data_IF_672495382660
#
_entry.id   IF_672495382660
#
_cell.length_a   1.000
_cell.length_b   1.000
_cell.length_c   1.000
_cell.angle_alpha   90.00
_cell.angle_beta   90.00
_cell.angle_gamma   90.00
#
_symmetry.space_group_name_H-M   'P 1'
#
loop_
_entity.id
_entity.type
_entity.pdbx_description
1 polymer ?
#
# COMPACT_ATOMS: atom_id res chain seq x y z
N UNK A 1 21.88 9.27 -5.92
CA UNK A 1 20.17 10.17 -5.92
C UNK A 1 20.15 10.83 -7.11
N UNK A 2 18.68 10.24 -7.78
CA UNK A 2 17.81 11.28 -8.95
C UNK A 2 18.04 12.58 -8.13
N UNK A 3 18.38 13.42 -9.19
CA UNK A 3 18.02 14.96 -8.82
C UNK A 3 16.38 15.27 -8.98
N UNK A 4 15.47 15.67 -7.44
CA UNK A 4 14.41 15.88 -7.50
C UNK A 4 14.14 17.16 -7.89
N UNK A 5 12.98 17.17 -9.02
CA UNK A 5 12.76 18.73 -9.43
C UNK A 5 12.35 19.81 -8.48
N UNK A 6 12.27 20.83 -8.83
CA UNK A 6 11.68 22.06 -8.44
C UNK A 6 10.39 22.25 -9.36
N UNK A 7 9.01 22.86 -9.02
CA UNK A 7 8.31 23.26 -9.32
C UNK A 7 8.29 24.86 -8.81
N UNK A 8 8.25 26.06 -9.25
CA UNK A 8 7.67 27.40 -9.39
C UNK A 8 6.41 28.15 -9.36
N UNK A 9 5.88 28.22 -8.39
CA UNK A 9 3.92 28.53 -8.65
C UNK A 9 4.06 29.85 -8.63
N UNK A 10 3.07 30.68 -9.18
CA UNK A 10 3.02 31.96 -9.16
C UNK A 10 1.68 32.10 -8.04
N UNK A 11 1.55 33.02 -6.81
CA UNK A 11 0.78 33.16 -6.21
C UNK A 11 0.29 34.76 -6.24
N UNK A 12 -0.95 35.07 -5.52
CA UNK A 12 -1.53 35.95 -4.88
C UNK A 12 -0.34 36.84 -3.59
N UNK A 13 0.36 36.13 -3.56
CA UNK A 13 1.33 36.45 -2.07
C UNK A 13 2.58 36.27 -2.52
N UNK A 14 2.98 36.36 -4.35
CA UNK A 14 4.61 35.95 -4.59
C UNK A 14 4.61 34.69 -4.93
N UNK A 15 6.10 34.60 -5.39
CA UNK A 15 6.63 32.72 -5.79
C UNK A 15 6.47 31.92 -5.09
N UNK A 16 6.14 30.60 -4.81
CA UNK A 16 6.75 29.73 -3.92
C UNK A 16 7.05 28.70 -5.01
N UNK A 17 8.12 27.89 -4.52
CA UNK A 17 9.04 26.85 -4.62
C UNK A 17 8.41 25.55 -3.91
N UNK A 18 8.40 24.69 -4.64
CA UNK A 18 7.99 23.18 -4.17
C UNK A 18 9.07 22.34 -4.67
N UNK A 19 9.60 21.16 -4.27
CA UNK A 19 10.11 20.06 -4.65
C UNK A 19 8.78 18.98 -5.33
N UNK A 20 9.08 18.42 -5.89
CA UNK A 20 7.63 18.09 -7.31
C UNK A 20 6.80 17.02 -5.86
N UNK A 21 6.97 16.16 -5.17
CA UNK A 21 6.56 15.25 -4.10
C UNK A 21 5.88 16.37 -3.09
N UNK A 22 6.22 17.43 -2.68
CA UNK A 22 5.49 18.98 -2.09
C UNK A 22 4.75 19.22 -2.40
N UNK A 23 4.73 19.35 -3.67
CA UNK A 23 3.71 20.17 -4.72
C UNK A 23 2.27 19.18 -4.73
N UNK A 24 3.12 17.34 -4.86
CA UNK A 24 1.38 16.60 -5.59
C UNK A 24 0.83 16.65 -4.27
N UNK A 25 1.93 16.69 -2.65
CA UNK A 25 1.20 16.41 -1.32
C UNK A 25 -0.01 16.98 -1.43
N UNK A 26 0.17 18.57 -1.59
CA UNK A 26 -0.67 19.32 -1.63
C UNK A 26 -1.96 19.31 -2.09
N UNK A 27 -1.97 18.34 -4.07
CA UNK A 27 -3.16 18.30 -4.00
C UNK A 27 -3.57 16.67 -3.29
N UNK A 28 -2.95 15.77 -2.37
CA UNK A 28 -2.92 14.74 -1.54
C UNK A 28 -2.84 13.67 -1.96
N UNK A 29 -1.75 13.81 -3.20
CA UNK A 29 -1.10 12.26 -3.30
C UNK A 29 -0.01 12.46 -3.02
N UNK A 30 0.12 11.19 -2.50
CA UNK A 30 0.77 10.27 -1.77
C UNK A 30 1.62 9.11 -2.66
N UNK A 31 3.12 8.61 -2.42
CA UNK A 31 3.89 7.98 -3.18
C UNK A 31 4.36 7.46 -2.07
N UNK A 32 4.15 5.29 -2.61
CA UNK A 32 5.07 4.73 -2.18
C UNK A 32 5.91 4.06 -3.07
N UNK A 33 7.14 4.06 -3.45
CA UNK A 33 7.82 4.01 -4.93
C UNK A 33 8.67 3.11 -4.50
N UNK A 34 8.98 2.92 -3.46
CA UNK A 34 10.28 1.46 -3.01
C UNK A 34 9.76 0.44 -2.11
N UNK A 35 10.59 -0.09 -1.51
CA UNK A 35 10.53 -1.05 -0.71
C UNK A 35 9.66 -0.25 0.82
N UNK A 36 8.74 -1.29 1.50
CA UNK A 36 8.31 -1.13 2.43
C UNK A 36 9.43 -0.95 4.17
N UNK A 37 9.56 0.00 4.18
CA UNK A 37 10.29 -0.15 5.79
C UNK A 37 10.31 0.89 6.70
N UNK A 38 10.73 0.67 7.73
CA UNK A 38 10.48 1.94 8.92
C UNK A 38 10.51 2.91 8.52
N UNK A 39 11.62 4.03 7.65
CA UNK A 39 11.40 5.12 6.60
C UNK A 39 10.57 5.15 6.15
N UNK A 40 10.40 4.67 4.89
CA UNK A 40 9.13 4.89 4.02
C UNK A 40 7.60 4.85 4.86
N UNK A 41 7.27 4.06 5.94
CA UNK A 41 6.18 4.14 6.52
C UNK A 41 5.86 4.77 7.38
N UNK A 42 6.98 5.47 8.29
CA UNK A 42 7.23 6.51 8.65
C UNK A 42 6.69 8.15 8.10
N UNK A 43 7.29 8.12 6.54
CA UNK A 43 6.72 9.18 5.86
C UNK A 43 5.37 9.32 5.38
N UNK A 44 4.97 7.95 4.82
CA UNK A 44 3.24 7.67 4.50
C UNK A 44 2.70 7.98 5.16
N UNK A 45 2.97 7.23 6.72
CA UNK A 45 1.49 7.31 7.74
C UNK A 45 1.85 9.27 7.94
N UNK A 46 3.16 9.59 8.45
CA UNK A 46 2.98 11.23 8.21
C UNK A 46 2.36 12.45 7.65
N UNK A 47 2.21 11.64 6.06
CA UNK A 47 1.84 12.36 5.42
C UNK A 47 0.28 12.38 4.97
N UNK A 48 -0.06 11.12 5.81
CA UNK A 48 -1.52 10.91 5.81
C UNK A 48 -2.40 11.29 7.13
N UNK A 49 -1.93 11.38 8.53
CA UNK A 49 -1.85 12.02 9.40
C UNK A 49 -2.38 13.92 9.36
N UNK A 50 -1.02 14.47 8.12
CA UNK A 50 -1.14 15.33 7.40
C UNK A 50 -2.43 15.59 7.00
N UNK A 51 -2.80 15.12 6.25
CA UNK A 51 -3.96 15.51 4.73
C UNK A 51 -5.06 15.23 5.52
N UNK A 52 -5.39 14.54 6.95
CA UNK A 52 -6.24 14.53 7.61
C UNK A 52 -6.64 15.45 7.99
N UNK A 53 -5.19 15.78 8.51
CA UNK A 53 -5.22 17.10 9.77
C UNK A 53 -5.84 18.56 8.84
N UNK A 54 -5.50 18.97 7.69
CA UNK A 54 -6.17 19.43 6.26
C UNK A 54 -7.11 19.43 6.17
N UNK A 55 -8.09 18.54 5.84
CA UNK A 55 -9.33 18.42 5.22
C UNK A 55 -9.37 16.75 5.69
N UNK A 56 -10.49 16.36 6.30
CA UNK A 56 -10.82 14.77 6.88
C UNK A 56 -11.99 14.61 5.89
N UNK A 57 -12.60 15.48 4.99
CA UNK A 57 -13.54 14.60 4.33
C UNK A 57 -13.12 14.57 2.36
N UNK A 58 -11.83 15.02 2.42
CA UNK A 58 -11.65 15.11 1.45
C UNK A 58 -10.76 13.50 1.22
N UNK A 59 -10.71 12.51 -0.45
CA UNK A 59 -9.94 11.32 -0.32
C UNK A 59 -8.31 11.50 -0.63
N UNK A 60 -7.80 10.45 -0.11
CA UNK A 60 -5.96 10.90 -0.12
C UNK A 60 -5.73 9.59 -1.43
N UNK A 61 -5.45 10.05 -2.54
CA UNK A 61 -4.84 9.27 -3.53
C UNK A 61 -3.35 8.83 -3.05
N UNK A 62 -3.66 7.30 -3.11
CA UNK A 62 -2.01 6.67 -2.67
C UNK A 62 -1.50 5.58 -3.80
N UNK A 63 -0.91 6.25 -4.13
CA UNK A 63 0.14 5.81 -5.37
C UNK A 63 0.72 4.82 -5.19
N UNK A 64 1.00 3.49 -5.27
CA UNK A 64 1.88 2.34 -4.96
C UNK A 64 2.42 1.87 -6.20
N UNK A 65 4.19 1.17 -6.23
CA UNK A 65 5.15 1.04 -7.54
C UNK A 65 5.85 0.57 -6.40
N UNK A 66 5.41 -0.68 -5.61
CA UNK A 66 6.65 -1.32 -4.40
C UNK A 66 6.53 -2.73 -4.70
N UNK A 67 7.67 -3.29 -4.30
CA UNK A 67 8.04 -4.96 -4.05
C UNK A 67 7.57 -5.44 -3.15
N UNK A 68 6.88 -4.30 -2.15
CA UNK A 68 6.57 -4.84 -0.91
C UNK A 68 7.84 -5.45 0.03
N UNK A 69 7.87 -5.67 0.75
CA UNK A 69 9.03 -5.19 1.79
C UNK A 69 8.17 -5.61 3.61
N UNK A 70 9.11 -5.28 4.65
CA UNK A 70 8.56 -5.13 6.23
C UNK A 70 7.35 -5.35 6.81
N UNK A 71 6.46 -6.28 6.87
CA UNK A 71 5.24 -6.55 7.37
C UNK A 71 4.94 -5.65 8.15
N UNK A 72 5.47 -5.05 9.23
CA UNK A 72 5.46 -4.50 10.60
C UNK A 72 5.27 -3.23 10.09
N UNK A 73 6.20 -2.60 9.21
CA UNK A 73 6.31 -1.31 8.20
C UNK A 73 5.42 -1.30 7.93
N UNK A 74 4.41 -2.38 7.19
CA UNK A 74 3.41 -1.99 6.56
C UNK A 74 1.86 -1.99 6.97
N UNK A 75 2.04 -3.16 8.19
CA UNK A 75 0.74 -2.93 9.20
C UNK A 75 0.80 -1.66 9.98
N UNK A 76 2.20 -0.58 9.80
CA UNK A 76 1.41 0.85 10.19
C UNK A 76 0.80 1.66 9.43
N UNK A 77 1.34 1.07 8.06
CA UNK A 77 0.39 2.02 6.97
C UNK A 77 -1.03 1.85 7.08
N UNK A 78 -1.17 0.44 7.21
CA UNK A 78 -2.72 -0.13 6.89
C UNK A 78 -3.26 0.18 8.49
N UNK A 79 -2.51 0.35 8.99
CA UNK A 79 -3.64 0.67 10.62
C UNK A 79 -3.88 2.23 10.64
N UNK A 80 -2.94 3.00 9.97
CA UNK A 80 -3.12 4.27 9.49
C UNK A 80 -4.07 4.67 8.55
N UNK A 81 -4.21 3.94 7.25
CA UNK A 81 -5.21 3.93 6.55
C UNK A 81 -6.75 3.77 7.22
N UNK A 82 -6.59 2.88 7.88
CA UNK A 82 -7.85 2.79 8.35
C UNK A 82 -8.14 3.42 9.82
N UNK A 83 -7.82 3.84 10.02
CA UNK A 83 -7.66 5.17 11.58
C UNK A 83 -8.02 6.30 11.10
N UNK A 84 -7.57 6.94 10.02
CA UNK A 84 -8.08 8.00 9.42
C UNK A 84 -9.06 8.38 9.30
N UNK A 85 -9.96 9.59 8.69
CA UNK A 85 -11.49 9.76 8.52
C UNK A 85 -11.16 9.74 6.93
N UNK A 86 -10.37 10.16 6.28
CA UNK A 86 -9.94 10.20 5.00
C UNK A 86 -10.91 9.09 4.29
N UNK A 87 -11.16 8.81 2.91
CA UNK A 87 -11.04 7.74 1.77
C UNK A 87 -9.70 7.84 1.60
N UNK A 88 -9.54 6.10 1.63
CA UNK A 88 -7.87 6.42 0.52
C UNK A 88 -8.04 5.89 -0.46
N UNK A 89 -8.07 6.46 -1.53
CA UNK A 89 -8.28 5.57 -2.62
C UNK A 89 -6.73 5.04 -3.67
N UNK A 90 -6.23 3.87 -3.29
CA UNK A 90 -5.18 3.31 -3.55
C UNK A 90 -4.95 2.88 -5.26
N UNK A 91 -4.56 3.18 -5.93
CA UNK A 91 -3.95 3.30 -7.35
C UNK A 91 -2.17 2.76 -7.74
N UNK A 92 -2.59 1.43 -8.14
CA UNK A 92 -1.46 0.97 -8.31
C UNK A 92 -0.84 1.63 -9.99
N UNK A 93 0.57 1.78 -10.11
CA UNK A 93 1.28 1.85 -11.53
C UNK A 93 2.52 0.98 -11.35
N UNK A 94 2.71 0.19 -12.45
CA UNK A 94 3.90 -1.01 -12.45
C UNK A 94 3.67 -1.96 -11.71
N UNK A 95 4.14 -1.88 -10.64
CA UNK A 95 3.99 -2.98 -9.86
C UNK A 95 3.18 -2.80 -8.19
N UNK A 96 2.53 -3.67 -7.78
CA UNK A 96 2.16 -3.92 -6.32
C UNK A 96 2.53 -5.44 -5.68
N UNK A 97 3.58 -5.59 -5.34
CA UNK A 97 3.81 -6.83 -4.94
C UNK A 97 3.78 -7.09 -3.14
N UNK A 98 3.80 -8.50 -2.61
CA UNK A 98 3.63 -8.44 -1.51
C UNK A 98 2.96 -7.66 -0.25
N UNK A 99 3.72 -7.15 0.08
CA UNK A 99 3.12 -6.30 1.18
C UNK A 99 2.58 -4.58 0.33
N UNK A 100 2.84 -4.73 -0.63
CA UNK A 100 2.83 -3.51 -1.30
C UNK A 100 1.06 -4.16 -1.99
N UNK A 101 0.80 -5.21 -2.80
CA UNK A 101 -0.92 -6.16 -3.18
C UNK A 101 -1.55 -5.89 -1.53
N UNK A 102 -1.01 -5.88 -0.54
CA UNK A 102 -1.79 -6.16 0.56
C UNK A 102 -2.29 -4.39 0.97
N UNK A 103 -1.46 -3.65 0.54
CA UNK A 103 -1.75 -2.03 0.92
C UNK A 103 -2.81 -1.67 -0.10
N UNK A 104 -2.21 -2.16 -1.39
CA UNK A 104 -3.59 -2.02 -2.56
C UNK A 104 -4.97 -2.37 -2.32
N UNK A 105 -4.94 -3.43 -1.55
CA UNK A 105 -6.33 -3.95 -1.42
C UNK A 105 -7.09 -3.65 0.02
N UNK A 106 -6.22 -2.69 0.74
CA UNK A 106 -6.67 -2.41 2.07
C UNK A 106 -7.26 -0.82 1.46
N UNK A 107 -7.45 -0.22 0.70
CA UNK A 107 -7.87 1.12 0.26
C UNK A 107 -9.64 0.80 0.62
N UNK A 108 -10.12 2.03 0.59
CA UNK A 108 -11.21 2.42 0.61
C UNK A 108 -12.04 1.44 -0.49
N UNK A 109 -12.91 0.69 -0.56
CA UNK A 109 -14.18 -0.42 -1.01
C UNK A 109 -14.86 0.87 -2.50
N UNK A 110 -14.18 0.50 -3.52
CA UNK A 110 -14.80 1.25 -4.47
C UNK A 110 -13.86 2.62 -5.10
N UNK A 111 -12.87 2.47 -4.80
CA UNK A 111 -11.95 3.36 -4.57
C UNK A 111 -9.94 2.56 -5.01
N UNK A 112 -9.76 1.38 -5.17
CA UNK A 112 -9.30 0.34 -5.40
C UNK A 112 -8.88 0.35 -7.13
N UNK A 113 -7.61 0.66 -7.60
CA UNK A 113 -7.14 0.80 -8.57
C UNK A 113 -5.74 0.43 -9.49
N UNK A 114 -5.64 0.39 -10.45
CA UNK A 114 -5.01 0.03 -11.35
C UNK A 114 -4.42 0.17 -12.79
N UNK A 115 -3.23 0.51 -13.10
CA UNK A 115 -3.51 1.25 -14.50
C UNK A 115 -3.08 -0.39 -15.14
N UNK A 116 -3.71 -0.24 -16.72
CA UNK A 116 -3.58 -1.69 -17.27
C UNK A 116 -2.61 -2.21 -17.74
N UNK A 117 -1.18 -2.10 -17.65
CA UNK A 117 0.19 -2.74 -17.44
C UNK A 117 0.77 -2.76 -15.70
N UNK A 118 0.14 -2.47 -14.93
CA UNK A 118 0.45 -2.74 -13.44
C UNK A 118 0.46 -4.23 -13.39
N UNK A 119 1.68 -5.06 -12.61
CA UNK A 119 1.50 -6.47 -12.22
C UNK A 119 1.00 -6.18 -10.56
N UNK A 120 0.01 -7.15 -10.12
CA UNK A 120 -0.17 -7.68 -8.57
C UNK A 120 0.34 -8.80 -8.19
N UNK A 121 1.42 -8.92 -7.18
CA UNK A 121 1.87 -9.80 -6.80
C UNK A 121 1.48 -10.47 -5.24
N UNK A 122 0.72 -11.62 -5.07
CA UNK A 122 0.69 -12.00 -3.54
C UNK A 122 0.90 -13.41 -3.26
N UNK A 123 1.45 -13.20 -2.21
CA UNK A 123 2.21 -14.50 -1.64
C UNK A 123 2.62 -14.29 -0.14
N UNK A 124 2.72 -15.55 0.58
CA UNK A 124 2.48 -15.89 2.06
C UNK A 124 4.09 -14.95 3.00
N UNK A 125 3.79 -14.42 4.16
CA UNK A 125 4.95 -13.64 4.42
C UNK A 125 5.94 -14.50 4.56
N UNK A 126 7.14 -14.16 4.08
CA UNK A 126 8.44 -15.24 4.03
C UNK A 126 9.63 -14.45 5.31
N UNK A 127 10.00 -15.00 6.09
CA UNK A 127 10.91 -14.66 6.75
C UNK A 127 12.22 -15.64 6.87
N UNK A 128 13.30 -15.52 7.32
CA UNK A 128 14.39 -16.42 8.04
C UNK A 128 14.31 -15.89 9.56
N UNK A 129 15.10 -16.89 10.05
CA UNK A 129 15.27 -16.90 11.56
C UNK A 129 16.21 -17.88 12.08
N UNK A 130 17.60 -17.06 12.86
CA UNK A 130 18.36 -18.20 13.51
C UNK A 130 18.88 -18.00 14.81
N UNK A 131 19.27 -19.07 15.85
CA UNK A 131 19.47 -18.62 16.85
C UNK A 131 19.21 -19.80 17.75
N UNK A 132 18.64 -19.70 19.38
CA UNK A 132 18.43 -21.31 19.63
C UNK A 132 16.70 -21.50 19.46
N UNK A 133 16.64 -22.99 19.29
CA UNK A 133 15.64 -23.42 19.18
C UNK A 133 14.65 -23.36 19.75
N UNK A 134 14.39 -22.46 21.14
CA UNK A 134 13.27 -22.21 21.49
C UNK A 134 13.17 -20.55 20.79
N UNK A 135 14.05 -19.45 20.66
CA UNK A 135 13.48 -18.53 19.74
C UNK A 135 12.87 -18.93 18.74
N UNK A 136 14.09 -19.59 18.07
CA UNK A 136 13.23 -20.07 16.33
C UNK A 136 11.71 -20.32 16.31
N UNK A 137 11.01 -21.40 17.74
CA UNK A 137 10.11 -21.36 17.93
C UNK A 137 9.12 -20.69 18.15
N UNK A 138 9.38 -19.73 18.96
CA UNK A 138 8.60 -18.41 19.46
C UNK A 138 8.47 -17.68 17.87
N UNK A 139 9.56 -17.50 17.07
CA UNK A 139 9.61 -16.64 15.79
C UNK A 139 8.41 -17.28 15.18
N UNK A 140 8.50 -18.92 14.64
CA UNK A 140 7.67 -19.31 13.68
C UNK A 140 6.10 -19.42 14.38
N UNK A 141 5.66 -19.05 15.64
CA UNK A 141 4.63 -19.15 16.48
C UNK A 141 4.18 -17.52 15.99
N UNK A 142 4.73 -16.69 16.11
CA UNK A 142 4.48 -15.01 15.53
C UNK A 142 4.25 -15.07 14.02
N UNK A 143 5.25 -15.79 13.43
CA UNK A 143 4.75 -15.34 11.92
C UNK A 143 3.64 -16.38 11.47
N UNK A 144 3.01 -17.73 12.05
CA UNK A 144 1.69 -18.27 12.06
C UNK A 144 0.71 -16.99 12.21
N UNK A 145 0.54 -16.79 13.33
CA UNK A 145 -0.14 -15.43 13.61
C UNK A 145 -0.19 -13.59 12.76
N UNK A 146 1.12 -13.70 12.13
CA UNK A 146 0.70 -12.71 11.08
C UNK A 146 0.18 -13.37 10.14
N UNK A 147 0.44 -14.24 9.38
CA UNK A 147 0.01 -14.73 7.91
C UNK A 147 -1.43 -15.09 8.13
N UNK A 148 -2.13 -15.74 9.34
CA UNK A 148 -3.26 -15.79 9.62
C UNK A 148 -4.26 -14.22 9.58
N UNK A 149 -3.73 -13.46 10.14
CA UNK A 149 -4.13 -11.87 10.37
C UNK A 149 -4.05 -11.47 9.00
N UNK A 150 -3.17 -11.25 8.48
CA UNK A 150 -3.05 -11.01 7.08
C UNK A 150 -4.18 -11.74 6.26
N UNK A 151 -4.37 -12.76 6.08
CA UNK A 151 -5.22 -13.41 4.86
C UNK A 151 -6.44 -13.53 5.44
N UNK A 152 -6.51 -13.23 7.38
CA UNK A 152 -7.90 -13.07 7.07
C UNK A 152 -8.14 -11.15 5.94
N UNK A 153 -7.74 -10.10 6.74
CA UNK A 153 -7.49 -8.82 6.61
C UNK A 153 -7.68 -9.19 4.75
N UNK A 154 -7.09 -10.15 4.27
CA UNK A 154 -6.91 -9.99 2.75
C UNK A 154 -8.67 -10.39 2.02
N UNK A 155 -8.89 -11.49 2.74
CA UNK A 155 -10.07 -12.27 2.59
C UNK A 155 -11.59 -11.20 3.07
N UNK A 156 -11.43 -10.00 4.09
CA UNK A 156 -12.65 -9.26 3.92
C UNK A 156 -12.28 -7.87 2.61
N UNK A 157 -11.14 -7.53 2.81
CA UNK A 157 -10.68 -7.22 1.51
C UNK A 157 -11.58 -7.24 -0.04
N UNK A 158 -11.30 -8.20 -0.05
CA UNK A 158 -11.23 -9.20 -1.30
C UNK A 158 -12.70 -9.60 -1.84
N UNK A 159 -13.73 -10.35 -0.38
CA UNK A 159 -15.18 -10.80 -0.52
C UNK A 159 -14.56 -11.88 -0.67
N UNK A 160 -13.52 -12.87 -0.57
CA UNK A 160 -13.14 -14.16 -1.10
C UNK A 160 -12.88 -14.63 0.17
N UNK A 161 -13.34 -16.05 0.76
CA UNK A 161 -13.24 -16.63 1.67
C UNK A 161 -11.77 -16.98 2.33
N UNK A 162 -11.37 -17.44 3.22
CA UNK A 162 -10.63 -17.31 4.16
C UNK A 162 -9.22 -18.24 3.32
N UNK A 163 -9.60 -19.50 3.30
CA UNK A 163 -9.81 -20.23 2.54
C UNK A 163 -8.79 -20.43 1.13
N UNK A 164 -9.60 -19.57 0.05
CA UNK A 164 -9.36 -18.78 -1.10
C UNK A 164 -7.93 -18.34 -1.00
N UNK A 165 -8.37 -17.32 -0.05
CA UNK A 165 -7.10 -16.52 -0.02
C UNK A 165 -5.57 -17.11 0.65
N UNK A 166 -5.56 -18.22 1.51
CA UNK A 166 -4.62 -18.79 1.58
C UNK A 166 -4.15 -19.87 0.85
N UNK A 167 -4.68 -19.99 0.57
CA UNK A 167 -4.70 -21.07 -1.50
C UNK A 167 -3.98 -20.20 -2.33
N UNK A 168 -4.51 -18.99 -2.67
CA UNK A 168 -3.94 -18.00 -3.64
C UNK A 168 -2.60 -17.68 -3.28
N UNK A 169 -2.27 -16.96 -1.75
CA UNK A 169 -1.31 -16.89 -1.39
C UNK A 169 -0.13 -17.80 -1.01
N UNK A 170 -0.38 -19.32 -1.23
CA UNK A 170 0.33 -20.23 -0.57
C UNK A 170 2.28 -20.24 -1.30
N UNK A 171 1.95 -19.55 -2.67
CA UNK A 171 3.62 -19.49 -3.62
C UNK A 171 2.98 -17.77 -4.42
N UNK A 172 4.32 -17.25 -4.76
CA UNK A 172 3.94 -16.35 -5.47
C UNK A 172 3.13 -16.69 -6.75
N UNK A 173 1.86 -15.86 -6.75
CA UNK A 173 0.98 -15.35 -7.51
C UNK A 173 0.85 -14.19 -8.27
N UNK A 174 1.31 -13.96 -9.05
CA UNK A 174 1.43 -12.68 -10.09
C UNK A 174 0.35 -12.36 -10.92
N UNK A 175 -0.65 -11.37 -10.72
CA UNK A 175 -1.76 -11.11 -11.55
C UNK A 175 -1.52 -10.39 -12.39
N UNK A 176 -2.18 -9.93 -13.72
CA UNK A 176 -2.73 -8.78 -14.42
C UNK A 176 -3.51 -7.83 -13.59
N UNK A 177 -3.76 -6.42 -14.14
CA UNK A 177 -4.58 -5.72 -13.52
C UNK A 177 -6.25 -6.34 -14.02
N UNK A 178 -6.53 -6.87 -14.34
CA UNK A 178 -7.64 -7.55 -14.78
C UNK A 178 -8.01 -8.84 -13.86
N UNK A 179 -6.74 -9.40 -13.30
CA UNK A 179 -7.15 -10.43 -13.06
C UNK A 179 -6.86 -10.63 -11.46
N UNK A 180 -6.66 -9.09 -10.81
CA UNK A 180 -6.60 -8.88 -9.77
C UNK A 180 -7.68 -8.24 -9.52
N UNK A 181 -8.50 -7.40 -10.37
CA UNK A 181 -9.59 -6.79 -10.29
C UNK A 181 -11.12 -7.87 -9.95
N UNK A 182 -10.74 -9.26 -11.06
CA UNK A 182 -11.31 -10.87 -11.04
C UNK A 182 -11.14 -11.24 -9.49
N UNK A 183 -10.14 -11.19 -9.08
CA UNK A 183 -9.76 -11.49 -7.44
C UNK A 183 -10.34 -10.84 -6.62
N UNK A 184 -10.90 -9.32 -6.76
CA UNK A 184 -11.38 -8.51 -5.68
C UNK A 184 -10.08 -7.43 -5.16
N UNK A 185 -9.08 -7.55 -5.38
CA UNK A 185 -7.76 -6.92 -4.95
C UNK A 185 -7.86 -5.53 -5.16
N UNK A 186 -8.87 -5.14 -6.27
CA UNK A 186 -8.80 -3.87 -6.70
C UNK A 186 -10.49 -3.90 -7.29
N UNK A 187 -11.14 -2.49 -7.62
CA UNK A 187 -12.13 -1.95 -8.01
C UNK A 187 -12.32 -2.11 -9.41
N UNK A 188 -11.50 -1.70 -9.44
CA UNK A 188 -11.53 -0.90 -11.44
C UNK A 188 -10.09 -1.22 -11.71
N UNK A 189 -9.90 -1.32 -13.11
CA UNK A 189 -8.57 -1.00 -14.06
C UNK A 189 -8.64 0.55 -14.78
N UNK A 190 -7.49 1.33 -14.91
CA UNK A 190 -7.93 2.97 -14.94
C UNK A 190 -7.08 2.82 -16.90
N UNK A 191 -8.10 3.14 -17.83
CA UNK A 191 -7.48 2.88 -19.05
C UNK A 191 -7.05 4.54 -19.61
N UNK A 192 -7.87 5.55 -19.04
CA UNK A 192 -7.69 6.98 -19.09
C UNK A 192 -8.21 7.94 -18.03
N UNK A 193 -7.54 9.08 -17.74
CA UNK A 193 -8.33 9.69 -16.79
C UNK A 193 -9.43 10.39 -17.01
#
# INVERSE_FOLDING_TARGET
MPMIPYVVEQTSRGERSYDIFSRLLNDRIIFLSEEVNDATASLVVAQMLYLEAQDPDKDIQFYINSPGGSVTAGMAIYDTMQYIKCDVATITIGMAASMGAFLLSAGTKGKRMALPNAEIMIHQPSAGTQGQITDMAIHLKRLQVIKERMNKIMAENTGRSIEEVTAACERDNFMSAEEALEFGLIDKVIYNH
#
